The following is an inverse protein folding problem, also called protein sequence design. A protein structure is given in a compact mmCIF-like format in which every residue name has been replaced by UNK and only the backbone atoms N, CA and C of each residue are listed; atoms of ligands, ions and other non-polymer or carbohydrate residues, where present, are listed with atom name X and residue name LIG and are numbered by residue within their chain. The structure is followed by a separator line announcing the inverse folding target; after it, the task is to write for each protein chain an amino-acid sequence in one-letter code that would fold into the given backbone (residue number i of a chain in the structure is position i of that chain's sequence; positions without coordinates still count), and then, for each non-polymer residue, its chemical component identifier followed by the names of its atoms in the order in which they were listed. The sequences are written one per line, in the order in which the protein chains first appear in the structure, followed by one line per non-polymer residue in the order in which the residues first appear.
data_IF_106164480197
#
_entry.id   IF_106164480197
#
_cell.length_a   1.000
_cell.length_b   1.000
_cell.length_c   1.000
_cell.angle_alpha   90.00
_cell.angle_beta   90.00
_cell.angle_gamma   90.00
#
_symmetry.space_group_name_H-M   'P 1'
#
loop_
_entity.id
_entity.type
_entity.pdbx_description
1 polymer ?
#
# COMPACT_ATOMS: atom_id res chain seq x y z
N UNK A 1 -9.37 1.39 -8.44
CA UNK A 1 -9.29 0.78 -9.40
C UNK A 1 -9.06 1.06 -10.49
N UNK A 2 -8.31 0.72 -11.35
CA UNK A 2 -8.52 0.86 -12.48
C UNK A 2 -9.37 0.07 -13.66
N UNK A 3 -9.37 0.98 -14.99
CA UNK A 3 -10.75 0.49 -15.72
C UNK A 3 -10.40 -0.66 -16.81
N UNK A 4 -10.00 -1.48 -16.58
CA UNK A 4 -9.38 -2.16 -17.42
C UNK A 4 -10.51 -3.30 -17.78
N UNK A 5 -11.00 -3.63 -18.98
CA UNK A 5 -11.61 -4.53 -19.78
C UNK A 5 -12.97 -5.07 -18.69
N UNK A 6 -12.65 -6.48 -17.94
CA UNK A 6 -13.11 -7.28 -16.57
C UNK A 6 -13.87 -6.14 -15.88
N UNK A 7 -12.83 -5.16 -15.59
CA UNK A 7 -13.41 -4.23 -14.12
C UNK A 7 -14.22 -3.27 -14.65
N UNK A 8 -14.69 -2.76 -15.83
CA UNK A 8 -15.70 -2.21 -16.13
C UNK A 8 -16.95 -2.15 -15.60
N UNK A 9 -17.44 -3.71 -15.43
CA UNK A 9 -18.35 -3.96 -14.73
C UNK A 9 -18.55 -3.78 -13.09
N UNK A 10 -17.52 -3.48 -12.63
CA UNK A 10 -17.02 -3.14 -10.94
C UNK A 10 -17.46 -1.69 -10.85
N UNK A 11 -18.17 -1.67 -9.75
CA UNK A 11 -18.86 0.32 -9.29
C UNK A 11 -17.25 0.52 -8.24
N UNK A 12 -16.90 1.44 -8.57
CA UNK A 12 -15.63 2.29 -8.19
C UNK A 12 -15.88 2.74 -6.87
N UNK A 13 -14.93 2.30 -5.65
CA UNK A 13 -14.89 2.98 -4.43
C UNK A 13 -14.53 4.52 -4.48
N UNK A 14 -15.72 5.20 -3.73
CA UNK A 14 -15.56 6.63 -3.51
C UNK A 14 -14.25 7.06 -2.46
N UNK A 15 -13.56 6.28 -2.43
CA UNK A 15 -12.56 6.65 -1.27
C UNK A 15 -11.58 5.48 -0.59
N UNK A 16 -11.01 5.70 0.02
CA UNK A 16 -10.32 5.25 1.09
C UNK A 16 -10.30 5.03 2.35
N UNK A 17 -10.71 3.71 3.35
CA UNK A 17 -11.26 3.74 4.47
C UNK A 17 -10.29 2.64 5.41
N UNK A 18 -10.43 2.90 6.51
CA UNK A 18 -9.31 2.06 7.30
C UNK A 18 -10.59 1.54 8.04
N UNK A 19 -10.91 -0.01 8.71
CA UNK A 19 -11.57 -0.29 10.02
C UNK A 19 -10.82 -0.96 11.06
N UNK A 20 -11.29 -1.25 12.36
CA UNK A 20 -10.29 -1.81 13.27
C UNK A 20 -10.64 -3.26 13.40
N UNK A 21 -9.58 -4.14 13.03
CA UNK A 21 -9.54 -5.65 13.13
C UNK A 21 -9.18 -6.20 14.43
N UNK A 22 -10.29 -6.69 14.96
CA UNK A 22 -9.91 -7.40 16.41
C UNK A 22 -9.05 -8.70 16.24
N UNK A 23 -7.95 -8.76 17.43
CA UNK A 23 -7.50 -10.15 16.93
C UNK A 23 -6.90 -10.71 18.38
N UNK A 24 -6.92 -12.02 18.75
CA UNK A 24 -6.75 -12.31 20.38
C UNK A 24 -5.62 -11.37 20.60
N UNK A 25 -4.38 -10.73 19.86
CA UNK A 25 -3.71 -9.75 20.95
C UNK A 25 -4.06 -8.25 20.38
N UNK A 26 -5.41 -7.97 20.67
CA UNK A 26 -5.10 -6.77 20.57
C UNK A 26 -5.60 -6.11 19.02
N UNK A 27 -7.09 -5.19 18.97
CA UNK A 27 -6.99 -4.57 17.50
C UNK A 27 -5.78 -4.08 17.05
N UNK A 28 -6.15 -3.91 15.59
CA UNK A 28 -5.00 -3.10 14.60
C UNK A 28 -5.82 -2.45 13.87
N UNK A 29 -5.45 -1.24 13.49
CA UNK A 29 -6.28 -0.42 11.99
C UNK A 29 -5.57 -0.91 10.79
N UNK A 30 -6.37 -1.25 9.94
CA UNK A 30 -6.34 -1.76 8.90
C UNK A 30 -6.90 -0.92 7.36
N UNK A 31 -6.18 -0.45 6.76
CA UNK A 31 -6.44 -0.33 5.43
C UNK A 31 -6.62 -0.99 4.19
N UNK A 32 -7.04 -0.50 3.11
CA UNK A 32 -7.05 -1.40 1.67
C UNK A 32 -6.80 -0.71 0.71
N UNK A 33 -5.62 -0.76 0.03
CA UNK A 33 -5.68 -0.26 -1.28
C UNK A 33 -5.86 -1.51 -2.29
N UNK A 34 -6.12 -1.23 -3.24
CA UNK A 34 -6.53 -2.56 -4.56
C UNK A 34 -5.24 -2.21 -6.04
N UNK A 35 -4.30 -3.24 -5.77
CA UNK A 35 -3.70 -3.80 -7.41
C UNK A 35 -2.96 -2.25 -8.26
N UNK A 36 -3.39 -1.07 -8.54
CA UNK A 36 -3.08 -0.31 -9.09
C UNK A 36 -3.01 1.26 -8.00
N UNK A 37 -3.73 0.84 -7.02
CA UNK A 37 -3.64 1.85 -6.08
C UNK A 37 -2.66 2.18 -5.76
N UNK A 38 -1.66 1.58 -5.39
CA UNK A 38 -0.36 1.21 -4.77
C UNK A 38 0.52 2.74 -6.03
N UNK A 39 0.15 2.06 -7.10
CA UNK A 39 1.29 2.99 -8.03
C UNK A 39 1.37 4.59 -7.57
N UNK A 40 0.29 4.90 -6.78
CA UNK A 40 -0.13 6.25 -6.20
C UNK A 40 0.33 6.73 -4.98
N UNK A 41 1.42 7.43 -4.26
CA UNK A 41 1.78 7.69 -2.92
C UNK A 41 0.75 8.29 -2.29
N UNK A 42 -0.37 8.87 -2.66
CA UNK A 42 -1.13 9.12 -2.22
C UNK A 42 -2.53 8.19 -1.57
N UNK A 43 -2.18 7.15 -2.39
CA UNK A 43 -3.40 6.20 -1.63
C UNK A 43 -2.96 5.33 -0.50
N UNK A 44 -1.71 5.44 -0.58
CA UNK A 44 -1.17 5.29 1.22
C UNK A 44 -1.19 6.17 1.93
N UNK A 45 -0.47 7.18 1.83
CA UNK A 45 -0.49 8.33 2.33
C UNK A 45 -2.11 8.63 3.04
N UNK A 46 -3.24 8.98 2.25
CA UNK A 46 -4.66 8.98 2.54
C UNK A 46 -4.69 7.61 4.20
N UNK A 47 -4.57 6.47 3.57
CA UNK A 47 -4.61 5.71 4.59
C UNK A 47 -3.81 5.41 5.60
N UNK A 48 -2.51 5.74 5.89
CA UNK A 48 -1.61 6.41 6.93
C UNK A 48 -2.38 7.69 7.90
N UNK A 49 -3.01 8.43 7.20
CA UNK A 49 -3.13 9.59 7.89
C UNK A 49 -4.81 9.34 8.71
N UNK A 50 -5.44 8.26 8.10
CA UNK A 50 -7.12 7.39 8.89
C UNK A 50 -5.91 6.58 9.81
N UNK A 51 -4.60 6.37 10.00
CA UNK A 51 -4.22 5.88 11.36
C UNK A 51 -4.29 4.45 10.99
N UNK A 52 -3.87 3.49 9.66
CA UNK A 52 -4.11 2.59 9.03
C UNK A 52 -2.17 2.39 10.05
N UNK A 53 -2.40 1.08 10.09
CA UNK A 53 -1.18 0.49 10.88
C UNK A 53 -0.60 -0.76 9.82
N UNK A 54 -1.51 -1.10 9.25
CA UNK A 54 -1.24 -2.46 7.74
C UNK A 54 -2.37 -2.09 6.85
N UNK A 55 -1.98 -2.24 6.33
CA UNK A 55 -2.41 -1.73 4.55
C UNK A 55 -2.24 -3.16 3.98
N UNK A 56 -3.11 -3.66 3.42
CA UNK A 56 -3.49 -4.67 2.24
C UNK A 56 -3.75 -4.11 0.83
N UNK A 57 -2.90 -5.19 0.03
CA UNK A 57 -2.92 -4.60 -1.03
C UNK A 57 -3.25 -5.98 -1.64
N UNK A 58 -4.55 -6.68 -1.91
CA UNK A 58 -4.54 -7.70 -3.21
C UNK A 58 -4.01 -7.51 -4.50
N UNK A 59 -3.45 -7.85 -5.14
CA UNK A 59 -2.81 -7.53 -6.44
C UNK A 59 -2.84 -8.83 -7.64
N UNK A 60 -2.95 -8.46 -8.93
CA UNK A 60 -2.74 -9.67 -10.02
C UNK A 60 -1.96 -8.12 -10.71
N UNK A 61 -0.36 -8.53 -10.86
CA UNK A 61 0.24 -7.90 -11.59
C UNK A 61 1.52 -8.44 -11.74
N UNK A 62 2.72 -8.66 -12.53
CA UNK A 62 3.91 -8.53 -12.38
C UNK A 62 4.83 -7.99 -11.32
N UNK A 63 5.12 -8.29 -10.27
CA UNK A 63 5.75 -7.78 -9.22
C UNK A 63 7.30 -7.86 -9.09
N UNK A 64 7.89 -6.72 -10.49
CA UNK A 64 9.79 -6.70 -10.16
C UNK A 64 10.03 -5.68 -9.42
N UNK A 65 11.54 -5.52 -9.85
CA UNK A 65 12.21 -4.62 -8.40
C UNK A 65 11.27 -3.62 -8.71
N UNK A 66 10.94 -2.68 -9.32
CA UNK A 66 10.43 -1.08 -9.29
C UNK A 66 9.28 -1.47 -8.12
N UNK A 67 8.09 -2.11 -8.97
CA UNK A 67 6.85 -2.70 -7.85
C UNK A 67 7.13 -2.75 -6.70
N UNK A 68 8.59 -4.01 -6.39
CA UNK A 68 8.79 -4.10 -4.80
C UNK A 68 9.20 -2.90 -3.98
N UNK A 69 10.08 -2.27 -4.93
CA UNK A 69 10.55 -0.76 -4.52
C UNK A 69 9.30 0.22 -4.26
N UNK A 70 8.39 0.27 -4.98
CA UNK A 70 7.15 1.08 -4.91
C UNK A 70 6.81 0.46 -3.20
N UNK A 71 6.22 -0.48 -2.62
CA UNK A 71 5.61 -1.12 -1.64
C UNK A 71 6.38 -0.73 -0.49
N UNK A 72 7.87 -1.30 -0.60
CA UNK A 72 8.97 -0.72 0.48
C UNK A 72 8.88 0.99 0.77
N UNK A 73 8.90 1.38 -0.37
CA UNK A 73 8.57 3.15 -0.23
C UNK A 73 8.04 3.54 0.27
N UNK A 74 6.28 2.88 -0.16
CA UNK A 74 5.16 3.25 0.43
C UNK A 74 5.10 2.83 1.86
N UNK A 75 5.27 1.65 2.42
CA UNK A 75 5.94 1.22 4.18
C UNK A 75 6.90 2.64 4.65
N UNK A 76 8.21 2.54 4.17
CA UNK A 76 9.13 3.68 4.71
C UNK A 76 8.19 5.03 4.70
N UNK A 77 7.91 5.62 4.02
CA UNK A 77 7.64 6.76 4.08
C UNK A 77 6.19 7.06 4.92
N UNK A 78 5.26 6.46 4.94
CA UNK A 78 4.16 6.17 5.77
C UNK A 78 4.20 5.63 7.88
N UNK A 79 5.52 5.32 7.79
CA UNK A 79 5.80 4.06 8.80
C UNK A 79 4.04 3.34 8.81
N UNK A 80 4.62 2.18 7.96
CA UNK A 80 2.99 1.84 8.04
C UNK A 80 3.11 0.25 7.18
N UNK A 81 2.97 -0.56 7.95
CA UNK A 81 3.11 -2.39 7.09
C UNK A 81 2.21 -2.24 6.18
N UNK A 82 2.92 -2.98 4.96
CA UNK A 82 1.86 -3.37 3.48
C UNK A 82 2.50 -4.75 3.65
N UNK A 83 0.89 -5.26 3.25
CA UNK A 83 0.68 -6.37 3.27
C UNK A 83 0.11 -7.09 1.58
N UNK A 84 0.70 -7.60 0.55
CA UNK A 84 0.27 -7.21 -0.68
C UNK A 84 0.33 -9.01 -0.84
N UNK A 85 -0.42 -9.20 -1.44
CA UNK A 85 -1.36 -11.09 -1.67
C UNK A 85 -1.32 -10.75 -3.52
N UNK A 86 -0.17 -11.38 -4.13
CA UNK A 86 -0.19 -11.65 -5.54
C UNK A 86 -0.76 -12.78 -6.18
N UNK A 87 -1.21 -13.11 -7.49
CA UNK A 87 -1.48 -14.04 -8.13
C UNK A 87 -0.06 -14.85 -8.20
N UNK A 88 -0.08 -16.45 -7.86
CA UNK A 88 0.89 -17.03 -8.76
C UNK A 88 1.66 -17.32 -10.17
N UNK A 89 3.14 -17.37 -10.09
CA UNK A 89 3.09 -17.95 -11.67
C UNK A 89 2.77 -18.88 -12.16
N UNK A 90 2.36 -18.48 -13.13
CA UNK A 90 1.17 -19.35 -14.26
C UNK A 90 -0.17 -18.82 -14.61
N UNK A 91 -0.86 -17.73 -13.82
CA UNK A 91 -1.51 -16.84 -14.05
C UNK A 91 -0.87 -15.30 -14.92
N UNK A 92 -1.96 -15.51 -15.89
CA UNK A 92 -1.26 -14.31 -16.97
C UNK A 92 -0.92 -12.93 -16.33
N UNK A 93 0.04 -12.56 -16.95
CA UNK A 93 0.85 -11.51 -15.88
C UNK A 93 1.53 -11.08 -14.68
N UNK A 94 1.03 -12.34 -14.24
CA UNK A 94 2.17 -12.67 -12.42
C UNK A 94 2.48 -13.63 -12.64
N UNK A 95 3.42 -13.60 -11.36
CA UNK A 95 4.77 -14.09 -10.80
C UNK A 95 4.63 -14.33 -9.32
N UNK A 96 3.82 -13.95 -8.33
CA UNK A 96 3.85 -14.61 -7.09
C UNK A 96 4.43 -13.20 -6.53
N UNK A 97 5.72 -13.31 -5.82
CA UNK A 97 6.37 -12.31 -4.80
C UNK A 97 5.32 -11.57 -3.84
N UNK A 98 4.83 -11.96 -3.39
CA UNK A 98 3.75 -11.59 -1.79
C UNK A 98 4.47 -11.08 -1.13
N UNK A 99 4.26 -10.00 -0.45
CA UNK A 99 5.60 -9.79 0.45
C UNK A 99 4.78 -9.28 1.83
N UNK A 100 5.42 -9.01 2.53
CA UNK A 100 5.14 -8.07 3.89
C UNK A 100 6.25 -7.24 4.12
N UNK A 101 5.88 -5.67 3.96
CA UNK A 101 6.95 -4.83 4.62
C UNK A 101 6.35 -4.13 6.05
N UNK A 102 7.22 -4.18 6.83
CA UNK A 102 7.03 -3.37 8.30
C UNK A 102 6.92 -2.37 8.76
N UNK A 103 7.31 -1.30 7.76
CA UNK A 103 7.03 0.14 7.91
C UNK A 103 8.10 0.73 8.90
N UNK A 104 9.28 -0.12 9.64
CA UNK A 104 9.98 0.67 10.50
C UNK A 104 11.63 0.72 10.21
N UNK A 105 11.81 1.45 9.01
CA UNK A 105 13.56 1.34 8.64
C UNK A 105 14.18 2.00 9.21
N UNK A 106 14.38 2.31 10.55
CA UNK A 106 15.40 2.74 11.41
C UNK A 106 15.89 1.65 12.18
N UNK A 107 14.85 0.95 12.43
CA UNK A 107 15.07 -0.15 13.76
C UNK A 107 15.54 -1.47 12.56
N UNK A 108 14.96 -2.17 11.57
CA UNK A 108 15.74 -3.11 10.51
C UNK A 108 16.22 -2.63 9.29
N UNK A 109 17.08 -2.34 8.81
CA UNK A 109 17.78 -2.26 7.74
C UNK A 109 16.92 -2.78 6.68
N UNK A 110 16.59 -3.98 7.16
CA UNK A 110 15.43 -4.23 5.69
C UNK A 110 13.84 -4.78 6.49
N UNK A 111 13.46 -3.50 5.67
CA UNK A 111 11.91 -3.09 6.30
C UNK A 111 11.03 -4.79 5.53
N UNK A 112 11.72 -5.86 5.23
CA UNK A 112 10.89 -6.90 4.16
C UNK A 112 11.05 -8.19 5.63
N UNK A 113 9.76 -8.46 5.80
CA UNK A 113 9.61 -9.51 6.62
C UNK A 113 9.61 -11.06 6.24
N UNK A 114 8.43 -10.88 4.63
CA UNK A 114 8.50 -11.95 4.14
C UNK A 114 8.53 -11.37 2.10
N UNK A 115 8.78 -12.01 1.49
CA UNK A 115 8.36 -12.42 0.15
C UNK A 115 8.54 -13.71 -0.47
N UNK A 116 7.23 -14.09 -0.85
CA UNK A 116 6.97 -15.35 -1.14
C UNK A 116 7.93 -15.46 -2.86
N UNK A 117 7.52 -17.00 -2.81
CA UNK A 117 8.45 -17.20 -4.16
C UNK A 117 7.32 -17.14 -5.28
N UNK A 118 7.26 -17.72 -6.94
CA UNK A 118 6.37 -17.88 -7.88
C UNK A 118 5.25 -18.25 -7.63
N UNK A 119 5.52 -19.45 -6.25
CA UNK A 119 4.25 -20.56 -6.26
C UNK A 119 3.15 -20.19 -5.80
N UNK A 120 2.29 -21.00 -6.11
CA UNK A 120 0.76 -20.92 -5.11
C UNK A 120 1.20 -21.58 -3.59
N UNK A 121 0.63 -20.82 -2.32
CA UNK A 121 0.81 -21.01 -1.31
C UNK A 121 0.33 -20.13 -0.02
N UNK A 122 0.26 -20.77 0.48
CA UNK A 122 -0.05 -19.93 2.21
C UNK A 122 1.50 -19.79 2.81
N UNK A 123 0.90 -18.26 3.21
CA UNK A 123 2.74 -17.52 3.57
C UNK A 123 2.21 -16.94 5.02
N UNK A 124 2.94 -17.00 5.96
CA UNK A 124 2.80 -16.75 7.31
C UNK A 124 3.65 -15.97 7.61
N UNK A 125 4.03 -14.63 8.27
CA UNK A 125 4.76 -13.47 8.97
C UNK A 125 4.21 -12.95 9.95
N UNK A 126 4.99 -12.57 11.01
CA UNK A 126 4.55 -11.64 12.05
C UNK A 126 4.98 -10.29 12.37
N UNK A 127 3.69 -9.64 12.64
CA UNK A 127 4.18 -8.22 12.75
C UNK A 127 3.89 -7.65 14.05
N UNK A 128 4.78 -7.08 14.32
CA UNK A 128 5.09 -7.06 15.71
C UNK A 128 4.63 -5.23 15.90
N UNK A 129 3.40 -5.21 16.12
CA UNK A 129 2.53 -4.21 16.27
C UNK A 129 3.14 -2.81 17.69
N UNK A 130 3.46 -3.67 18.44
CA UNK A 130 3.89 -2.85 19.95
C UNK A 130 4.76 -1.99 19.20
N UNK A 131 5.92 -2.87 18.74
CA UNK A 131 7.23 -2.41 17.86
C UNK A 131 6.88 -0.86 17.01
N UNK A 132 5.99 -1.49 16.20
CA UNK A 132 5.49 -0.27 15.07
C UNK A 132 4.56 0.95 15.89
N UNK A 133 4.11 0.43 16.55
CA UNK A 133 3.63 1.77 17.08
C UNK A 133 4.56 2.95 18.39
N UNK A 134 5.60 2.34 18.90
CA UNK A 134 6.71 2.86 19.20
C UNK A 134 7.32 3.26 18.52
N UNK A 135 7.75 2.95 17.10
CA UNK A 135 8.09 3.52 16.28
C UNK A 135 7.66 4.98 15.78
N UNK A 136 6.07 4.78 15.27
CA UNK A 136 5.36 5.95 14.91
C UNK A 136 5.57 6.63 15.76
N UNK A 137 5.33 6.55 16.88
CA UNK A 137 5.53 7.70 17.83
C UNK A 137 6.99 8.50 18.64
N UNK A 138 7.66 7.81 18.20
CA UNK A 138 9.63 8.20 18.22
C UNK A 138 10.11 8.94 16.81
N UNK A 139 9.56 8.69 15.83
CA UNK A 139 10.20 8.93 14.63
C UNK A 139 9.83 9.88 13.89
N UNK A 140 10.31 10.60 12.56
CA UNK A 140 9.62 11.96 12.18
C UNK A 140 9.24 11.64 10.84
N UNK A 141 8.82 10.70 10.51
CA UNK A 141 8.39 10.68 8.99
C UNK A 141 6.99 10.30 9.09
N UNK A 142 6.06 10.06 8.03
CA UNK A 142 4.24 9.77 8.28
C UNK A 142 4.07 11.29 8.26
N UNK A 143 3.14 11.60 9.40
CA UNK A 143 2.47 13.02 9.53
C UNK A 143 3.07 13.65 10.65
N UNK A 144 4.06 13.80 10.98
CA UNK A 144 4.71 14.78 12.04
C UNK A 144 5.25 16.09 11.62
N UNK A 145 6.03 15.91 10.16
CA UNK A 145 6.60 17.69 10.27
C UNK A 145 5.77 17.60 8.32
N UNK A 146 4.55 17.17 8.58
CA UNK A 146 3.80 17.37 6.79
C UNK A 146 3.32 18.88 7.00
N UNK A 147 3.27 19.35 5.85
CA UNK A 147 3.18 20.73 5.74
C UNK A 147 2.12 20.78 5.06
N UNK A 148 0.79 20.53 5.01
CA UNK A 148 -0.43 20.20 4.31
C UNK A 148 -1.14 21.71 3.76
N UNK A 149 -0.50 22.90 4.09
CA UNK A 149 -0.90 24.15 3.46
C UNK A 149 0.28 24.33 1.87
N UNK A 150 0.72 23.60 1.98
CA UNK A 150 2.13 23.48 0.60
C UNK A 150 1.38 22.51 -0.13
N UNK A 151 0.80 21.39 -0.34
CA UNK A 151 0.32 20.39 -1.04
C UNK A 151 -0.69 20.32 -1.65
N UNK A 152 -1.16 21.82 -2.44
CA UNK A 152 -2.24 22.30 -2.83
C UNK A 152 -2.71 21.46 -4.34
N UNK A 153 -1.62 21.57 -4.66
CA UNK A 153 -1.45 21.09 -6.10
C UNK A 153 -1.72 19.45 -6.06
N UNK A 154 -1.81 18.63 -4.92
CA UNK A 154 -2.08 17.44 -4.95
C UNK A 154 -3.75 17.13 -4.93
N UNK A 155 -4.32 18.22 -4.74
CA UNK A 155 -5.94 17.80 -5.04
C UNK A 155 -6.59 19.14 -6.01
N UNK A 156 -5.42 19.42 -6.88
CA UNK A 156 -5.98 19.89 -7.93
C UNK A 156 -6.95 19.00 -9.38
N UNK A 157 -8.00 18.87 -9.79
CA UNK A 157 -7.58 18.28 -11.14
C UNK A 157 -7.74 18.89 -12.13
N UNK A 158 -6.58 19.72 -11.70
CA UNK A 158 -5.83 20.03 -13.62
C UNK A 158 -4.54 19.23 -13.74
N UNK A 159 -5.26 18.67 -15.33
CA UNK A 159 -4.35 18.05 -15.63
C UNK A 159 -3.48 18.59 -17.22
N UNK A 160 -2.25 18.32 -16.97
CA UNK A 160 -0.79 19.00 -18.20
C UNK A 160 -0.39 17.81 -18.97
N UNK A 161 -0.49 18.12 -20.25
CA UNK A 161 0.42 17.79 -21.26
C UNK A 161 2.06 17.25 -20.35
N UNK A 162 2.05 16.26 -20.59
CA UNK A 162 2.20 14.82 -21.54
C UNK A 162 0.86 14.18 -21.06
N UNK A 163 0.42 14.49 -19.50
CA UNK A 163 -0.58 13.47 -18.72
C UNK A 163 -2.00 13.30 -19.83
N UNK A 164 -2.66 14.39 -20.35
CA UNK A 164 -3.58 14.49 -20.92
C UNK A 164 -4.39 13.26 -22.08
N UNK A 165 -5.05 12.41 -21.87
CA UNK A 165 -5.49 11.14 -21.99
C UNK A 165 -6.92 11.25 -22.64
N UNK A 166 -7.13 10.56 -23.86
CA UNK A 166 -8.55 10.83 -24.30
C UNK A 166 -9.74 9.52 -23.19
N UNK A 167 -9.02 8.48 -22.74
CA UNK A 167 -9.52 7.27 -22.33
C UNK A 167 -9.15 7.92 -20.88
N UNK A 168 -9.19 8.66 -20.31
CA UNK A 168 -9.46 9.27 -18.89
C UNK A 168 -10.84 9.37 -18.28
N UNK A 169 -11.14 8.41 -17.54
CA UNK A 169 -12.94 8.42 -16.78
C UNK A 169 -12.65 9.48 -15.14
N UNK A 170 -13.29 10.46 -15.70
CA UNK A 170 -13.89 11.64 -14.68
C UNK A 170 -14.20 11.07 -13.51
#
# INVERSE_FOLDING_TARGET
TCDFDVERNLTRGEGFSTAELDTAKGSVRVGGMICYDREFPESARILMLQDAELILVPNACPMEINRLAQLRARAFENMTAIATANYPEGVPDCNGHSTLFNGMAWEDEDMLELEAGGEEGIFVASLPLAKLRKYREEECMGNTYRRPRLYKDLISERILPPFVRKDRRD
#
